data_IF_804694229731
#
_entry.id   IF_804694229731
#
_cell.length_a   1.000
_cell.length_b   1.000
_cell.length_c   1.000
_cell.angle_alpha   90.00
_cell.angle_beta   90.00
_cell.angle_gamma   90.00
#
_symmetry.space_group_name_H-M   'P 1'
#
loop_
_entity.id
_entity.type
_entity.pdbx_description
1 polymer ?
#
# COMPACT_ATOMS: atom_id res chain seq x y z
N UNK A 1 -14.28 -22.96 -8.09
CA UNK A 1 -13.20 -22.25 -8.42
C UNK A 1 -12.00 -23.33 -8.75
N UNK A 2 -11.65 -24.26 -9.36
CA UNK A 2 -10.06 -25.11 -9.04
C UNK A 2 -9.60 -24.40 -10.18
N UNK A 3 -7.95 -23.41 -9.30
CA UNK A 3 -6.94 -23.15 -10.13
C UNK A 3 -6.05 -24.52 -10.02
N UNK A 4 -6.22 -24.80 -11.60
CA UNK A 4 -5.08 -25.68 -11.82
C UNK A 4 -4.04 -24.90 -11.86
N UNK A 5 -3.05 -25.44 -10.87
CA UNK A 5 -1.50 -25.34 -10.76
C UNK A 5 -0.99 -25.82 -11.91
N UNK A 6 -0.69 -25.33 -13.04
CA UNK A 6 0.54 -25.71 -14.19
C UNK A 6 1.69 -25.66 -13.24
N UNK A 7 2.57 -26.92 -13.56
CA UNK A 7 3.49 -27.36 -13.30
C UNK A 7 4.15 -26.40 -14.09
N UNK A 8 4.94 -25.20 -14.30
CA UNK A 8 5.83 -24.81 -14.73
C UNK A 8 7.11 -24.36 -14.37
N UNK A 9 8.16 -25.03 -14.92
CA UNK A 9 9.60 -24.93 -14.65
C UNK A 9 9.74 -23.74 -13.96
N UNK A 10 10.66 -23.52 -12.98
CA UNK A 10 10.81 -21.97 -12.10
C UNK A 10 12.24 -21.36 -13.40
N UNK A 11 11.02 -20.42 -14.11
CA UNK A 11 11.93 -19.54 -14.92
C UNK A 11 12.66 -18.86 -13.72
N UNK A 12 14.12 -18.98 -13.33
CA UNK A 12 15.41 -17.98 -12.50
C UNK A 12 14.46 -16.44 -13.17
N UNK A 13 13.10 -16.20 -12.24
CA UNK A 13 13.17 -14.29 -12.04
C UNK A 13 14.09 -13.49 -12.03
N UNK A 14 14.86 -12.63 -12.61
CA UNK A 14 15.36 -11.68 -12.25
C UNK A 14 14.92 -11.08 -10.88
N UNK A 15 15.44 -10.93 -9.81
CA UNK A 15 15.10 -10.38 -8.74
C UNK A 15 14.78 -8.77 -8.46
N UNK A 16 14.99 -8.08 -9.36
CA UNK A 16 14.26 -7.22 -10.07
C UNK A 16 12.79 -6.60 -10.20
N UNK A 17 12.29 -7.49 -10.17
CA UNK A 17 10.67 -7.37 -10.89
C UNK A 17 9.77 -8.40 -10.66
N UNK A 18 8.87 -7.81 -9.56
CA UNK A 18 8.21 -8.72 -8.50
C UNK A 18 6.53 -8.39 -9.10
N UNK A 19 5.69 -7.31 -9.62
CA UNK A 19 4.90 -7.18 -10.33
C UNK A 19 4.77 -5.78 -11.05
N UNK A 20 4.21 -5.64 -12.17
CA UNK A 20 4.07 -3.78 -12.35
C UNK A 20 3.01 -3.58 -13.34
N UNK A 21 2.56 -2.62 -13.02
CA UNK A 21 1.89 -2.11 -13.96
C UNK A 21 2.11 -1.04 -14.92
N UNK A 22 1.35 -0.17 -15.86
CA UNK A 22 1.35 0.92 -16.76
C UNK A 22 2.20 1.90 -15.70
N UNK A 23 1.57 2.58 -14.34
CA UNK A 23 2.12 3.51 -13.54
C UNK A 23 2.92 3.53 -12.26
N UNK A 24 2.53 2.05 -11.74
CA UNK A 24 3.47 1.06 -10.63
C UNK A 24 3.99 0.17 -10.92
N UNK A 25 5.20 0.09 -9.87
CA UNK A 25 5.85 -1.37 -9.70
C UNK A 25 6.27 -1.68 -8.28
N UNK A 26 6.30 -2.86 -7.95
CA UNK A 26 6.60 -3.05 -6.93
C UNK A 26 8.07 -3.76 -6.39
N UNK A 27 8.91 -3.30 -5.72
CA UNK A 27 10.27 -3.64 -5.32
C UNK A 27 10.72 -3.69 -4.01
N UNK A 28 11.94 -3.89 -3.52
CA UNK A 28 12.56 -3.81 -2.01
C UNK A 28 12.34 -2.52 -1.48
N UNK A 29 12.03 -2.40 -0.42
CA UNK A 29 12.10 -0.63 -0.01
C UNK A 29 13.04 -0.48 0.93
N UNK A 30 13.81 1.04 0.56
CA UNK A 30 14.37 1.00 1.99
C UNK A 30 14.27 1.47 2.96
N UNK A 31 12.34 1.46 2.52
CA UNK A 31 11.51 1.80 3.81
C UNK A 31 11.37 0.56 5.04
N UNK A 32 10.59 -0.59 4.33
CA UNK A 32 10.28 -1.45 4.65
C UNK A 32 9.75 -2.81 3.92
N UNK A 33 10.52 -3.73 3.67
CA UNK A 33 9.92 -4.82 3.25
C UNK A 33 10.05 -4.86 1.83
N UNK A 34 9.02 -4.79 0.93
CA UNK A 34 8.59 -4.06 -0.63
C UNK A 34 8.02 -2.90 -0.77
N UNK A 35 8.38 -2.02 -1.62
CA UNK A 35 7.09 -1.16 -1.73
C UNK A 35 6.77 -0.77 -3.17
N UNK A 36 5.68 0.37 -3.05
CA UNK A 36 5.58 0.74 -4.12
C UNK A 36 5.82 2.01 -4.81
N UNK A 37 6.53 1.92 -6.06
CA UNK A 37 7.27 2.79 -6.73
C UNK A 37 6.75 3.50 -8.14
N UNK A 38 6.53 4.43 -8.73
CA UNK A 38 6.40 5.31 -9.84
C UNK A 38 6.94 4.91 -10.82
N UNK A 39 6.30 4.40 -11.78
CA UNK A 39 6.66 3.62 -13.36
C UNK A 39 7.30 5.17 -14.08
N UNK A 40 6.58 6.28 -14.06
CA UNK A 40 7.09 7.81 -14.49
C UNK A 40 6.32 8.85 -13.09
N UNK A 41 6.87 9.67 -13.78
CA UNK A 41 6.27 11.19 -12.80
C UNK A 41 4.66 11.36 -12.65
N UNK A 42 4.13 11.26 -11.43
CA UNK A 42 2.90 11.69 -11.85
C UNK A 42 2.68 12.90 -10.79
N UNK A 43 1.97 13.83 -11.18
CA UNK A 43 1.45 15.28 -10.82
C UNK A 43 0.64 15.51 -9.87
N UNK A 44 1.04 16.17 -8.88
CA UNK A 44 0.30 16.30 -7.94
C UNK A 44 -1.59 16.96 -7.91
N UNK A 45 -2.26 15.85 -7.16
CA UNK A 45 -3.77 15.83 -7.20
C UNK A 45 -4.07 14.32 -8.31
N UNK A 46 -3.03 14.05 -8.86
CA UNK A 46 -3.43 12.99 -9.96
C UNK A 46 -3.82 11.88 -8.78
N UNK A 47 -4.33 10.96 -9.79
CA UNK A 47 -5.06 9.48 -8.90
C UNK A 47 -3.73 8.55 -9.11
N UNK A 48 -3.12 8.61 -8.15
CA UNK A 48 -2.03 7.28 -8.28
C UNK A 48 -2.73 5.51 -8.27
N UNK A 49 -3.83 5.30 -7.89
CA UNK A 49 -4.21 4.47 -7.88
C UNK A 49 -5.52 4.93 -7.22
N UNK A 50 -6.59 3.18 -7.94
CA UNK A 50 -7.77 3.21 -7.25
C UNK A 50 -8.24 1.49 -6.37
N UNK A 51 -7.82 1.32 -5.58
CA UNK A 51 -8.04 0.02 -5.11
C UNK A 51 -9.52 -0.41 -4.50
N UNK A 52 -10.19 -1.72 -5.29
CA UNK A 52 -11.49 -1.77 -5.04
C UNK A 52 -10.65 -2.85 -3.50
N UNK A 53 -11.85 -2.89 -2.74
CA UNK A 53 -11.60 -3.57 -1.01
C UNK A 53 -12.65 -4.33 -0.82
N UNK A 54 -11.82 -5.61 -0.01
CA UNK A 54 -13.06 -7.02 0.52
C UNK A 54 -13.13 -6.34 1.81
N UNK A 55 -14.11 -6.26 2.14
CA UNK A 55 -14.54 -5.39 3.36
C UNK A 55 -14.99 -6.15 4.16
N UNK A 56 -14.35 -6.62 5.81
CA UNK A 56 -14.79 -7.82 6.56
C UNK A 56 -15.44 -6.61 7.73
N UNK A 57 -16.25 -8.05 8.55
CA UNK A 57 -16.92 -7.27 9.58
C UNK A 57 -15.88 -7.62 11.05
N UNK A 58 -16.42 -6.49 11.69
CA UNK A 58 -15.45 -6.23 13.05
C UNK A 58 -14.60 -7.12 14.01
N UNK A 59 -15.58 -8.41 13.54
CA UNK A 59 -15.48 -9.40 14.63
C UNK A 59 -14.03 -10.02 13.81
N UNK A 60 -13.73 -10.04 12.41
CA UNK A 60 -13.01 -10.89 11.49
C UNK A 60 -11.67 -10.07 11.40
N UNK A 61 -11.07 -8.58 12.42
CA UNK A 61 -9.83 -8.58 12.59
C UNK A 61 -8.86 -9.13 13.33
N UNK A 62 -9.44 -9.12 14.60
CA UNK A 62 -8.82 -10.55 15.58
C UNK A 62 -7.87 -11.35 14.47
N UNK A 63 -8.84 -11.93 14.28
CA UNK A 63 -7.91 -13.28 12.96
C UNK A 63 -7.03 -12.73 12.24
N UNK A 64 -7.45 -11.53 11.40
CA UNK A 64 -6.65 -10.89 10.51
C UNK A 64 -5.31 -10.87 11.55
N UNK A 65 -5.17 -10.11 12.81
CA UNK A 65 -4.00 -9.78 12.97
C UNK A 65 -3.51 -11.16 13.96
N UNK A 66 -3.66 -12.21 13.84
CA UNK A 66 -3.29 -13.40 13.36
C UNK A 66 -2.90 -14.36 12.39
N UNK A 67 -2.15 -13.37 10.98
CA UNK A 67 -2.15 -13.36 9.65
C UNK A 67 -0.92 -12.74 9.08
N UNK A 68 0.09 -12.74 7.92
CA UNK A 68 0.57 -12.41 7.40
C UNK A 68 -0.20 -10.69 6.83
N UNK A 69 -1.27 -10.89 7.34
CA UNK A 69 -2.00 -9.91 6.94
C UNK A 69 -2.42 -8.66 7.69
N UNK A 70 -1.89 -8.77 9.07
CA UNK A 70 -1.41 -7.60 10.00
C UNK A 70 -1.03 -6.41 9.86
N UNK A 71 -2.27 -5.37 10.18
CA UNK A 71 -1.79 -4.19 9.43
C UNK A 71 -1.82 -3.73 8.56
N UNK A 72 -1.94 -4.68 7.54
CA UNK A 72 -2.45 -4.47 6.10
C UNK A 72 -3.49 -4.15 5.57
N UNK A 73 -4.65 -3.60 6.63
CA UNK A 73 -6.35 -3.49 6.12
C UNK A 73 -6.00 -1.37 6.72
N UNK A 74 -7.42 -1.28 6.23
CA UNK A 74 -7.96 -0.01 6.40
C UNK A 74 -8.68 -0.03 7.57
N UNK A 75 -9.16 1.14 8.47
CA UNK A 75 -10.21 1.17 9.88
C UNK A 75 -11.70 1.53 9.04
N UNK A 76 -12.34 1.39 8.26
CA UNK A 76 -13.84 1.21 7.50
C UNK A 76 -15.03 1.90 8.76
N UNK A 77 -15.83 2.04 8.30
CA UNK A 77 -17.28 2.36 8.83
C UNK A 77 -17.89 1.49 9.45
N UNK A 78 -18.40 1.89 10.44
CA UNK A 78 -19.27 0.54 11.40
C UNK A 78 -18.15 -0.33 12.10
N UNK A 79 -16.88 0.32 12.30
CA UNK A 79 -15.83 -0.87 13.22
C UNK A 79 -15.29 -1.60 12.33
N UNK A 80 -16.20 -1.89 11.05
CA UNK A 80 -15.70 -2.74 9.55
C UNK A 80 -13.90 -2.66 9.44
N UNK A 81 -13.24 -3.37 9.05
CA UNK A 81 -11.76 -3.37 8.52
C UNK A 81 -12.03 -3.73 7.07
N UNK A 82 -11.14 -3.18 6.18
CA UNK A 82 -11.00 -3.22 4.72
C UNK A 82 -9.64 -3.50 4.10
N UNK A 83 -9.73 -4.29 3.52
CA UNK A 83 -8.17 -5.20 2.61
C UNK A 83 -7.86 -4.56 1.10
N UNK A 84 -7.59 -3.61 1.05
CA UNK A 84 -7.12 -3.06 -0.71
C UNK A 84 -6.75 -3.94 -1.03
N UNK A 85 -7.40 -4.34 -2.16
CA UNK A 85 -6.85 -4.99 -3.78
C UNK A 85 -5.41 -4.17 -4.50
N UNK A 86 -5.33 -5.16 -5.50
CA UNK A 86 -4.08 -3.80 -6.33
C UNK A 86 -2.29 -3.97 -5.76
N UNK A 87 -1.93 -2.83 -5.45
CA UNK A 87 -1.09 -2.08 -4.51
C UNK A 87 -1.30 -1.71 -3.40
N UNK A 88 -3.00 -1.65 -2.98
CA UNK A 88 -2.90 -0.27 -2.01
C UNK A 88 -2.73 -0.84 -0.41
N UNK A 89 -2.60 -1.90 -0.14
CA UNK A 89 -2.01 -2.86 1.07
C UNK A 89 -0.34 -2.97 1.28
N UNK A 90 -0.21 -2.39 0.25
CA UNK A 90 1.67 -2.22 0.33
C UNK A 90 2.48 -1.32 0.05
N UNK A 91 1.91 0.41 0.26
CA UNK A 91 2.44 1.08 0.49
C UNK A 91 3.14 1.64 2.03
N UNK A 92 4.28 1.83 2.01
CA UNK A 92 4.88 2.04 2.90
C UNK A 92 4.23 3.65 4.20
N UNK A 93 4.79 3.77 5.39
CA UNK A 93 4.23 4.84 6.16
C UNK A 93 5.61 6.01 5.59
N UNK A 94 5.39 6.84 5.41
CA UNK A 94 6.45 7.86 5.84
C UNK A 94 5.43 9.18 6.52
N UNK A 95 6.23 10.01 7.34
CA UNK A 95 5.67 11.09 8.68
C UNK A 95 5.48 12.47 7.23
N UNK A 96 6.34 12.11 5.82
CA UNK A 96 6.23 13.05 4.72
C UNK A 96 6.02 12.60 3.75
N UNK A 97 4.79 12.25 3.76
CA UNK A 97 4.40 11.27 2.50
C UNK A 97 4.09 12.35 1.53
N UNK A 98 4.27 11.06 0.20
CA UNK A 98 3.89 11.63 -1.28
C UNK A 98 2.63 11.73 -1.39
N UNK A 99 2.26 11.13 -1.38
CA UNK A 99 0.33 10.43 -1.69
C UNK A 99 -0.27 10.73 -0.08
N UNK A 100 -1.63 10.48 -0.63
CA UNK A 100 -2.92 10.39 0.70
C UNK A 100 -3.55 9.44 -0.05
N UNK A 101 -4.55 8.81 0.86
CA UNK A 101 -5.53 7.52 0.10
C UNK A 101 -7.09 8.56 0.70
N UNK A 102 -7.96 8.05 0.24
CA UNK A 102 -9.25 8.61 0.57
C UNK A 102 -10.14 7.66 0.39
N UNK A 103 -11.26 7.10 1.79
CA UNK A 103 -11.83 6.12 1.61
C UNK A 103 -13.28 6.22 0.91
N UNK A 104 -13.82 5.61 -0.20
CA UNK A 104 -14.89 5.89 -0.80
C UNK A 104 -15.94 4.63 -0.23
N UNK A 105 -16.56 4.51 0.35
CA UNK A 105 -17.34 3.34 1.22
C UNK A 105 -18.80 3.26 0.37
N UNK A 106 -19.41 3.63 -0.68
CA UNK A 106 -19.88 3.96 -1.28
C UNK A 106 -19.68 2.81 -2.68
N UNK A 107 -18.30 2.96 -2.91
CA UNK A 107 -17.81 2.17 -4.22
C UNK A 107 -16.90 1.03 -3.61
N UNK A 108 -17.15 0.90 -1.96
CA UNK A 108 -16.40 0.05 -1.73
C UNK A 108 -14.53 0.04 -2.72
N UNK A 109 -14.32 1.41 -3.10
CA UNK A 109 -12.26 1.03 -2.91
C UNK A 109 -12.04 2.40 -2.29
N UNK A 110 -10.14 2.12 -2.01
CA UNK A 110 -9.68 3.15 -1.64
C UNK A 110 -8.89 4.24 -3.06
N UNK A 111 -9.07 5.33 -2.93
CA UNK A 111 -8.21 5.91 -3.79
C UNK A 111 -6.93 6.72 -3.09
N UNK A 112 -5.79 6.39 -3.50
CA UNK A 112 -4.23 6.91 -3.60
C UNK A 112 -4.11 8.16 -4.99
N UNK A 113 -3.79 9.74 -3.98
CA UNK A 113 -3.43 10.63 -4.91
C UNK A 113 -2.27 11.15 -4.68
N UNK A 114 -1.78 12.14 -5.63
CA UNK A 114 -0.13 12.30 -5.08
C UNK A 114 -0.48 14.19 -4.37
N UNK A 115 0.20 14.19 -3.10
CA UNK A 115 -0.09 15.30 -2.83
C UNK A 115 0.92 16.04 -2.57
N UNK A 116 1.75 15.65 -3.26
CA UNK A 116 2.98 16.41 -4.11
C UNK A 116 3.69 15.41 -5.46
N UNK A 117 4.66 16.37 -5.95
CA UNK A 117 4.96 15.67 -7.34
C UNK A 117 5.72 14.10 -6.92
N UNK A 118 5.26 13.14 -8.05
CA UNK A 118 6.46 11.64 -7.44
C UNK A 118 7.13 11.93 -8.27
N UNK A 119 8.29 11.72 -8.11
CA UNK A 119 9.65 11.37 -9.71
C UNK A 119 8.84 9.87 -9.95
N UNK A 120 9.68 9.41 -11.19
CA UNK A 120 9.93 8.63 -12.04
C UNK A 120 11.17 7.51 -11.26
N UNK A 121 10.53 6.14 -10.26
CA UNK A 121 11.27 5.69 -9.51
C UNK A 121 11.22 6.06 -8.07
N UNK A 122 10.70 7.07 -7.92
CA UNK A 122 10.27 7.20 -6.36
C UNK A 122 9.55 6.33 -5.61
N UNK A 123 9.71 6.05 -4.31
CA UNK A 123 8.28 5.44 -3.89
C UNK A 123 7.26 6.04 -3.31
N UNK A 124 6.39 5.82 -3.55
CA UNK A 124 5.12 6.16 -2.95
C UNK A 124 4.71 5.77 -1.82
N UNK A 125 4.33 6.76 -1.15
CA UNK A 125 4.34 6.56 0.56
C UNK A 125 2.79 7.34 1.33
N UNK A 126 2.27 6.67 2.39
CA UNK A 126 1.34 7.32 2.93
C UNK A 126 1.38 7.87 4.09
N UNK A 127 0.74 8.40 4.71
CA UNK A 127 0.76 8.32 6.07
C UNK A 127 -0.83 7.17 6.69
N UNK A 128 -0.11 6.25 7.72
CA UNK A 128 -1.09 5.43 7.89
C UNK A 128 -2.40 5.90 8.72
N UNK A 129 -2.14 6.99 9.40
CA UNK A 129 -2.87 7.82 9.97
C UNK A 129 -4.01 8.91 9.28
N UNK A 130 -3.72 8.56 7.98
CA UNK A 130 -5.25 8.75 6.96
C UNK A 130 -5.26 10.73 6.91
N UNK A 131 -4.20 11.34 7.20
CA UNK A 131 -3.70 12.86 7.31
C UNK A 131 -2.63 12.61 6.91
N UNK A 132 -2.58 13.57 5.59
CA UNK A 132 -0.84 13.35 5.48
C UNK A 132 0.10 14.60 5.86
N UNK A 133 -0.46 15.23 6.96
CA UNK A 133 0.26 16.15 7.95
C UNK A 133 0.07 15.75 9.30
N UNK A 134 -0.70 14.68 9.28
CA UNK A 134 -1.20 13.88 10.76
C UNK A 134 0.22 13.73 11.13
N UNK A 135 -0.01 13.95 12.85
CA UNK A 135 1.47 13.51 13.67
C UNK A 135 0.35 12.56 15.03
N UNK A 136 0.96 11.20 15.48
CA UNK A 136 0.89 10.79 16.50
C UNK A 136 1.48 8.79 16.90
N UNK A 137 1.29 8.05 17.40
CA UNK A 137 1.50 6.54 17.63
C UNK A 137 1.02 5.57 16.21
N UNK A 138 2.23 5.59 15.92
CA UNK A 138 1.80 4.05 15.57
C UNK A 138 2.09 3.02 16.36
N UNK A 139 1.18 1.81 16.04
CA UNK A 139 1.41 0.42 17.04
C UNK A 139 3.01 -0.19 16.26
N UNK A 140 3.87 0.61 15.52
CA UNK A 140 5.31 0.41 15.22
C UNK A 140 6.31 1.21 15.26
N UNK A 141 7.48 0.89 15.57
CA UNK A 141 8.72 2.19 15.17
C UNK A 141 8.50 2.31 13.77
N UNK A 142 8.80 3.51 13.19
CA UNK A 142 9.28 4.20 12.09
C UNK A 142 10.76 3.92 11.62
N UNK A 143 11.30 3.70 10.76
CA UNK A 143 12.50 3.44 10.69
C UNK A 143 12.84 4.52 10.42
N UNK A 144 13.62 5.70 10.95
CA UNK A 144 13.97 6.79 10.66
C UNK A 144 14.79 6.70 9.70
N UNK A 145 14.81 7.24 8.36
CA UNK A 145 15.52 7.19 7.28
C UNK A 145 17.25 8.04 7.69
N UNK A 146 16.99 8.83 8.16
CA UNK A 146 18.43 9.12 8.87
C UNK A 146 19.24 8.67 9.71
N UNK A 147 18.98 7.55 10.29
CA UNK A 147 19.78 6.36 11.19
C UNK A 147 20.75 5.79 10.20
N UNK A 148 20.60 5.67 8.95
CA UNK A 148 21.56 4.48 7.97
C UNK A 148 22.55 5.44 7.84
N UNK A 149 23.85 5.93 8.20
CA UNK A 149 25.08 6.34 8.52
C UNK A 149 26.00 5.32 8.02
#
# INVERSE_FOLDING_TARGET
MMCRYSTMTPRTRSPERIVRTERLFVAASPIHGDGVFAVQAIAVGDLVECCPVIVCPPHQEALLEETELRGLYFTWKNDAIAVALGFGSLYNHSWEPNAMYELDHRRKVVRFLAVRPIAEGEEVTINYLGDPDGSGDLWFDVADPQVQG
#
